data_IF_862713843713
#
_entry.id   IF_862713843713
#
_cell.length_a   1.000
_cell.length_b   1.000
_cell.length_c   1.000
_cell.angle_alpha   90.00
_cell.angle_beta   90.00
_cell.angle_gamma   90.00
#
_symmetry.space_group_name_H-M   'P 1'
#
loop_
_entity.id
_entity.type
_entity.pdbx_description
1 polymer ?
#
# COMPACT_ATOMS: atom_id res chain seq x y z
N UNK A 1 22.31 9.44 38.36
CA UNK A 1 21.78 8.91 37.24
C UNK A 1 22.35 8.00 36.89
N UNK A 2 22.05 6.58 36.96
CA UNK A 2 22.51 5.60 36.24
C UNK A 2 23.62 5.40 34.75
N UNK A 3 24.35 4.87 35.02
CA UNK A 3 24.89 5.00 33.19
C UNK A 3 24.51 4.17 32.19
N UNK A 4 23.58 3.07 33.17
CA UNK A 4 22.89 2.28 32.20
C UNK A 4 21.55 2.88 31.78
N UNK A 5 20.78 3.84 32.93
CA UNK A 5 19.56 4.36 32.39
C UNK A 5 19.55 5.88 31.25
N UNK A 6 21.17 6.06 31.40
CA UNK A 6 21.07 7.09 30.49
C UNK A 6 22.09 6.50 28.99
N UNK A 7 22.22 5.13 28.47
CA UNK A 7 22.66 4.22 27.42
C UNK A 7 21.42 4.33 27.05
N UNK A 8 19.79 4.07 27.87
CA UNK A 8 18.71 3.32 27.52
C UNK A 8 18.29 5.08 26.86
N UNK A 9 17.98 6.01 27.95
CA UNK A 9 17.47 7.49 27.65
C UNK A 9 18.62 7.57 26.03
N UNK A 10 19.77 7.68 26.05
CA UNK A 10 20.57 8.11 24.46
C UNK A 10 20.02 7.41 23.46
N UNK A 11 19.70 5.48 23.03
CA UNK A 11 19.56 4.89 22.73
C UNK A 11 17.77 5.30 22.01
N UNK A 12 17.06 5.53 23.24
CA UNK A 12 15.35 5.76 22.71
C UNK A 12 15.53 7.55 22.18
N UNK A 13 16.54 8.26 22.41
CA UNK A 13 16.75 10.03 21.94
C UNK A 13 17.74 9.54 20.49
N UNK A 14 18.76 8.47 20.09
CA UNK A 14 18.65 8.26 19.01
C UNK A 14 18.11 7.52 17.82
N UNK A 15 16.91 6.84 18.69
CA UNK A 15 16.22 5.89 17.81
C UNK A 15 14.41 6.97 17.50
N UNK A 16 14.44 7.95 17.43
CA UNK A 16 13.54 8.63 17.78
C UNK A 16 12.38 7.62 16.95
N UNK A 17 11.77 7.57 17.57
CA UNK A 17 10.64 6.33 17.33
C UNK A 17 9.25 7.66 17.09
N UNK A 18 9.41 8.02 15.94
CA UNK A 18 8.05 8.89 15.29
C UNK A 18 6.87 7.97 15.92
N UNK A 19 6.01 8.57 16.45
CA UNK A 19 4.75 8.40 16.88
C UNK A 19 3.82 8.42 15.42
N UNK A 20 4.60 8.56 13.92
CA UNK A 20 3.96 8.57 12.87
C UNK A 20 4.63 7.76 11.74
N UNK A 21 3.38 7.15 10.98
CA UNK A 21 3.31 7.00 9.91
C UNK A 21 4.23 7.99 8.58
N UNK A 22 5.12 7.41 8.17
CA UNK A 22 5.21 8.30 6.34
C UNK A 22 4.58 7.49 5.39
N UNK A 23 3.69 7.75 4.37
CA UNK A 23 4.05 7.53 3.08
C UNK A 23 5.16 8.34 2.49
N UNK A 24 5.82 7.68 1.20
CA UNK A 24 7.33 8.14 0.57
C UNK A 24 6.72 8.02 -0.82
N UNK A 25 7.58 8.87 -1.77
CA UNK A 25 7.18 8.54 -3.12
C UNK A 25 8.94 9.12 -3.40
N UNK A 26 8.98 8.47 -4.12
CA UNK A 26 10.73 8.35 -4.77
C UNK A 26 10.71 8.90 -6.68
N UNK A 27 11.24 9.76 -6.62
CA UNK A 27 11.02 10.28 -7.99
C UNK A 27 11.95 10.21 -8.73
N UNK A 28 12.32 10.08 -10.49
CA UNK A 28 13.23 10.16 -11.46
C UNK A 28 12.70 11.21 -12.25
N UNK A 29 13.63 12.16 -12.77
CA UNK A 29 13.07 12.74 -14.06
C UNK A 29 11.63 13.34 -14.09
N UNK A 30 11.32 13.55 -12.37
CA UNK A 30 9.77 14.19 -12.38
C UNK A 30 8.31 12.69 -12.26
N UNK A 31 8.94 11.88 -12.55
CA UNK A 31 7.99 10.46 -12.64
C UNK A 31 8.32 10.02 -11.01
N UNK A 32 7.21 9.52 -10.74
CA UNK A 32 6.67 8.82 -9.72
C UNK A 32 7.37 7.38 -9.80
N UNK A 33 8.24 6.95 -9.22
CA UNK A 33 9.07 5.43 -9.43
C UNK A 33 9.08 4.65 -8.46
N UNK A 34 8.47 4.48 -7.17
CA UNK A 34 8.21 4.09 -6.34
C UNK A 34 7.20 4.91 -4.88
N UNK A 35 6.43 3.92 -4.75
CA UNK A 35 5.75 4.55 -3.31
C UNK A 35 5.83 3.72 -2.14
N UNK A 36 5.97 3.66 -0.63
CA UNK A 36 6.46 3.44 0.18
C UNK A 36 5.41 4.19 1.67
N UNK A 37 6.03 2.93 2.57
CA UNK A 37 5.38 3.52 4.24
C UNK A 37 6.45 3.13 5.01
N UNK A 38 6.65 3.74 5.77
CA UNK A 38 7.61 3.55 6.82
C UNK A 38 7.13 4.07 8.52
N UNK A 39 7.66 3.74 9.07
CA UNK A 39 8.05 4.90 11.06
C UNK A 39 9.46 5.39 10.66
N UNK A 40 9.90 4.99 9.89
CA UNK A 40 12.17 5.46 10.32
C UNK A 40 11.82 5.70 8.38
N UNK A 41 11.48 6.91 8.26
CA UNK A 41 11.50 7.55 6.85
C UNK A 41 13.02 7.22 6.32
N UNK A 42 14.08 7.74 7.22
CA UNK A 42 15.27 8.11 6.92
C UNK A 42 16.35 6.74 6.79
N UNK A 43 15.95 5.54 7.63
CA UNK A 43 16.40 4.37 7.00
C UNK A 43 15.86 3.92 5.98
N UNK A 44 14.07 4.19 5.54
CA UNK A 44 13.33 3.28 4.26
C UNK A 44 14.78 4.05 3.31
N UNK A 45 14.30 4.81 2.89
CA UNK A 45 15.03 5.78 1.65
C UNK A 45 16.55 5.43 1.98
N UNK A 46 16.98 5.73 2.81
CA UNK A 46 18.81 5.55 2.57
C UNK A 46 19.09 3.77 2.22
N UNK A 47 18.09 2.95 2.46
CA UNK A 47 18.00 1.85 2.02
C UNK A 47 17.81 1.18 0.64
N UNK A 48 16.98 2.09 -0.08
CA UNK A 48 16.38 2.32 -1.67
C UNK A 48 17.91 3.14 -2.26
N UNK A 49 18.58 3.68 -1.53
CA UNK A 49 19.82 4.57 -2.18
C UNK A 49 20.67 3.78 -2.02
N UNK A 50 21.02 2.78 -1.50
CA UNK A 50 21.74 1.77 -1.32
C UNK A 50 21.77 -0.05 -2.22
N UNK A 51 20.33 0.67 -3.09
CA UNK A 51 19.82 -0.81 -3.77
C UNK A 51 20.09 -0.31 -5.18
N UNK A 52 21.44 -0.75 -6.05
CA UNK A 52 21.74 -0.55 -7.23
C UNK A 52 20.81 -0.80 -8.24
N UNK A 53 19.86 -1.48 -8.07
CA UNK A 53 18.96 -2.28 -9.17
C UNK A 53 17.48 -1.14 -9.22
N UNK A 54 17.65 0.17 -8.24
CA UNK A 54 16.66 0.97 -8.16
C UNK A 54 16.96 2.70 -8.24
N UNK A 55 16.76 3.40 -9.45
CA UNK A 55 17.03 4.43 -10.10
C UNK A 55 16.29 5.81 -9.47
N UNK A 56 16.32 6.32 -8.28
CA UNK A 56 15.57 7.71 -8.49
C UNK A 56 16.72 9.07 -7.86
N UNK A 57 16.20 10.01 -8.04
CA UNK A 57 16.76 11.47 -7.97
C UNK A 57 16.60 12.06 -6.72
N UNK A 58 15.13 11.65 -6.32
CA UNK A 58 14.96 13.11 -4.95
C UNK A 58 13.42 11.84 -4.48
N UNK A 59 12.78 12.98 -3.54
CA UNK A 59 12.15 11.70 -2.63
C UNK A 59 10.80 13.23 -1.99
N UNK A 60 9.85 12.52 -1.55
CA UNK A 60 8.68 13.40 -1.09
C UNK A 60 8.09 12.53 0.01
N UNK A 61 7.56 13.12 0.92
CA UNK A 61 7.11 12.65 2.28
C UNK A 61 5.56 13.04 2.86
N UNK A 62 4.98 12.17 3.06
CA UNK A 62 3.41 12.42 3.61
C UNK A 62 3.39 12.34 5.52
N UNK A 63 3.72 12.59 6.42
CA UNK A 63 3.47 12.28 7.32
C UNK A 63 1.90 11.99 7.91
N UNK A 64 1.56 10.70 8.57
CA UNK A 64 0.29 10.33 9.15
C UNK A 64 0.12 10.09 10.29
N UNK A 65 -0.40 10.64 11.45
CA UNK A 65 -0.56 10.13 12.83
C UNK A 65 -0.60 8.42 13.30
N UNK A 66 -0.51 8.02 14.12
CA UNK A 66 -0.59 6.62 14.29
C UNK A 66 -2.15 5.84 14.42
N UNK A 67 -2.62 6.79 14.52
CA UNK A 67 -3.97 6.25 14.44
C UNK A 67 -4.75 5.76 13.61
N UNK A 68 -4.51 5.98 11.87
CA UNK A 68 -5.01 5.87 11.20
C UNK A 68 -4.27 5.04 9.88
N UNK A 69 -3.39 3.70 10.34
CA UNK A 69 -2.49 3.30 9.84
C UNK A 69 -3.51 2.01 8.75
N UNK A 70 -4.12 1.62 9.49
CA UNK A 70 -5.26 0.63 8.43
C UNK A 70 -5.83 1.99 6.94
N UNK A 71 -6.40 3.50 7.23
CA UNK A 71 -6.11 4.45 6.16
C UNK A 71 -5.07 4.61 5.73
N UNK A 72 -3.95 4.44 6.33
CA UNK A 72 -2.68 4.67 5.24
C UNK A 72 -2.47 3.73 3.96
N UNK A 73 -2.56 2.25 4.35
CA UNK A 73 -2.65 1.35 3.57
C UNK A 73 -2.99 1.10 2.54
N UNK A 74 -4.66 1.95 3.22
CA UNK A 74 -5.66 1.51 1.87
C UNK A 74 -4.99 3.18 0.55
N UNK A 75 -4.79 3.97 1.72
CA UNK A 75 -4.32 5.22 0.64
C UNK A 75 -2.97 4.83 -0.03
N UNK A 76 -2.40 4.15 0.72
CA UNK A 76 -0.88 3.63 0.18
C UNK A 76 -0.92 2.55 -1.26
N UNK A 77 -2.20 1.49 -1.58
CA UNK A 77 -2.63 0.69 -2.36
C UNK A 77 -3.15 1.67 -3.24
N UNK A 78 -3.85 2.60 -3.16
CA UNK A 78 -4.58 3.45 -4.21
C UNK A 78 -3.86 4.33 -4.88
N UNK A 79 -2.74 5.07 -4.82
CA UNK A 79 -1.71 5.64 -4.92
C UNK A 79 -0.63 4.70 -5.75
N UNK A 80 -0.54 3.32 -5.70
CA UNK A 80 0.34 2.26 -6.39
C UNK A 80 -0.06 2.13 -7.69
N UNK A 81 -1.75 1.62 -7.12
CA UNK A 81 -2.86 1.73 -8.27
C UNK A 81 -2.85 2.43 -9.32
N UNK A 82 -3.15 4.04 -8.73
CA UNK A 82 -3.19 4.93 -10.02
C UNK A 82 -1.96 5.34 -10.60
N UNK A 83 -0.92 5.91 -9.84
CA UNK A 83 0.36 5.96 -10.34
C UNK A 83 1.32 5.15 -11.05
N UNK A 84 0.99 3.55 -11.09
CA UNK A 84 1.22 2.68 -11.45
C UNK A 84 3.30 2.86 -11.50
N UNK A 85 3.64 3.23 -10.25
CA UNK A 85 5.41 3.51 -10.28
C UNK A 85 6.13 2.05 -10.45
N UNK A 86 7.32 2.11 -11.24
CA UNK A 86 7.78 1.03 -11.69
C UNK A 86 8.12 -0.13 -10.98
N UNK A 87 9.01 0.27 -10.05
CA UNK A 87 9.52 -0.36 -8.99
C UNK A 87 8.16 -1.13 -7.72
N UNK A 88 7.14 -0.75 -7.71
CA UNK A 88 6.14 -1.31 -7.24
C UNK A 88 5.60 -2.59 -7.68
N UNK A 89 6.31 -3.33 -7.12
CA UNK A 89 5.83 -5.01 -7.43
C UNK A 89 4.52 -5.78 -6.93
N UNK A 90 3.92 -4.93 -5.93
CA UNK A 90 2.94 -5.17 -5.40
C UNK A 90 1.84 -4.31 -4.56
N UNK A 91 1.25 -4.47 -3.78
CA UNK A 91 0.37 -3.18 -2.76
C UNK A 91 0.48 -3.84 -1.65
N UNK A 92 0.19 -3.01 -0.76
CA UNK A 92 0.31 -3.75 0.82
C UNK A 92 -0.63 -4.66 0.95
N UNK A 93 -0.32 -5.54 1.31
CA UNK A 93 -0.79 -7.49 1.61
C UNK A 93 -2.11 -6.76 2.51
N UNK A 94 -1.88 -5.74 3.68
CA UNK A 94 -3.14 -5.55 4.28
C UNK A 94 -3.77 -4.71 4.48
N UNK A 95 -4.02 -4.22 3.30
CA UNK A 95 -4.22 -2.85 2.41
C UNK A 95 -6.42 -3.82 2.60
N UNK A 96 -7.09 -3.20 2.56
CA UNK A 96 -9.00 -3.66 3.28
C UNK A 96 -9.50 -3.15 1.90
N UNK A 97 -9.76 -2.49 0.83
CA UNK A 97 -10.34 -2.09 0.13
C UNK A 97 -9.92 -2.98 -1.53
N UNK A 98 -8.57 -3.09 -1.80
CA UNK A 98 -8.14 -3.25 -2.86
C UNK A 98 -7.73 -4.67 -3.01
N UNK A 99 -8.35 -5.31 -4.14
CA UNK A 99 -8.19 -6.95 -4.12
C UNK A 99 -8.50 -7.21 -5.49
N UNK A 100 -7.24 -8.26 -6.10
CA UNK A 100 -7.21 -9.42 -7.06
C UNK A 100 -8.45 -10.15 -7.25
N UNK A 101 -9.22 -10.28 -8.66
CA UNK A 101 -10.09 -11.10 -8.74
C UNK A 101 -9.27 -12.83 -7.97
N UNK A 102 -8.35 -12.72 -7.53
CA UNK A 102 -8.29 -14.33 -6.67
C UNK A 102 -8.38 -13.89 -5.17
N UNK A 103 -8.58 -12.95 -4.86
CA UNK A 103 -8.39 -12.65 -3.39
C UNK A 103 -10.05 -12.41 -3.27
N UNK A 104 -10.54 -12.11 -3.84
CA UNK A 104 -12.00 -11.69 -3.97
C UNK A 104 -12.84 -12.70 -3.88
N UNK A 105 -12.18 -13.78 -4.57
CA UNK A 105 -12.84 -15.23 -4.89
C UNK A 105 -12.87 -16.17 -3.58
N UNK A 106 -11.56 -16.17 -2.96
CA UNK A 106 -11.57 -16.75 -1.72
C UNK A 106 -12.00 -15.66 -0.43
N UNK A 107 -12.49 -14.70 -0.31
CA UNK A 107 -13.14 -13.69 0.26
C UNK A 107 -14.67 -14.15 0.08
N UNK A 108 -15.26 -14.04 -0.83
CA UNK A 108 -16.62 -14.71 -1.21
C UNK A 108 -16.97 -16.03 -1.16
N UNK A 109 -15.88 -16.65 -1.20
CA UNK A 109 -16.22 -17.94 -1.62
C UNK A 109 -17.05 -18.68 -2.92
N UNK A 110 -16.74 -18.02 -4.28
CA UNK A 110 -17.38 -17.76 -4.98
C UNK A 110 -16.36 -18.68 -6.17
N UNK A 111 -17.53 -19.37 -7.17
CA UNK A 111 -16.59 -19.31 -8.53
C UNK A 111 -16.20 -18.37 -9.37
N UNK A 112 -14.77 -18.51 -10.58
CA UNK A 112 -14.31 -17.71 -11.07
C UNK A 112 -15.22 -16.82 -12.20
N UNK A 113 -16.35 -18.36 -12.71
CA UNK A 113 -16.86 -17.65 -13.42
C UNK A 113 -18.34 -16.72 -13.16
N UNK A 114 -18.66 -17.05 -12.09
CA UNK A 114 -19.83 -16.11 -11.33
C UNK A 114 -18.89 -14.66 -11.56
N UNK A 115 -17.64 -14.56 -10.72
CA UNK A 115 -17.25 -13.41 -10.32
C UNK A 115 -17.16 -12.51 -11.43
N UNK A 116 -16.33 -13.14 -12.83
CA UNK A 116 -16.50 -12.83 -14.04
C UNK A 116 -17.79 -12.79 -14.63
N UNK A 117 -18.88 -13.25 -15.13
CA UNK A 117 -20.34 -12.77 -14.95
C UNK A 117 -20.58 -11.39 -14.26
N UNK A 118 -20.12 -10.93 -13.28
CA UNK A 118 -20.66 -10.14 -12.35
C UNK A 118 -19.56 -8.64 -12.74
N UNK A 119 -18.53 -9.33 -13.02
CA UNK A 119 -17.52 -7.89 -13.66
C UNK A 119 -18.24 -7.22 -14.82
N UNK A 120 -18.63 -8.37 -15.58
CA UNK A 120 -19.02 -7.80 -16.89
C UNK A 120 -20.67 -7.40 -16.69
N UNK A 121 -21.54 -7.94 -16.24
CA UNK A 121 -22.73 -7.39 -15.98
C UNK A 121 -23.07 -6.08 -15.76
N UNK A 122 -22.05 -5.61 -14.52
CA UNK A 122 -21.65 -4.58 -14.22
C UNK A 122 -20.86 -3.39 -14.09
N UNK A 123 -20.37 -3.59 -15.50
CA UNK A 123 -19.34 -2.58 -16.09
C UNK A 123 -18.04 -2.58 -15.04
N UNK A 124 -17.51 -3.40 -14.04
CA UNK A 124 -16.73 -3.27 -13.04
C UNK A 124 -15.47 -2.84 -13.43
N UNK A 125 -15.06 -1.86 -13.21
CA UNK A 125 -13.07 -1.34 -13.74
C UNK A 125 -12.30 -1.53 -12.86
N UNK A 126 -11.24 -1.87 -12.98
CA UNK A 126 -10.31 -2.24 -11.94
C UNK A 126 -9.93 -0.78 -11.78
N UNK A 127 -9.09 -0.49 -10.58
CA UNK A 127 -8.58 0.32 -9.93
C UNK A 127 -7.16 0.40 -10.46
N UNK A 128 -6.27 -0.65 -10.63
CA UNK A 128 -4.80 0.09 -11.08
C UNK A 128 -4.87 -1.78 -11.68
N UNK A 129 -3.47 -1.70 -12.34
CA UNK A 129 -3.08 -3.22 -12.78
C UNK A 129 -1.40 -3.59 -12.27
N UNK A 130 -1.28 -4.02 -11.65
CA UNK A 130 0.69 -4.68 -10.94
C UNK A 130 1.03 -6.03 -11.60
N UNK A 131 1.77 -5.84 -12.37
CA UNK A 131 2.74 -7.64 -12.95
C UNK A 131 1.45 -7.97 -13.66
N UNK A 132 0.37 -7.52 -14.45
CA UNK A 132 -0.40 -7.94 -14.94
C UNK A 132 -1.61 -8.31 -14.28
N UNK A 133 -1.80 -8.26 -13.06
CA UNK A 133 -2.68 -8.28 -12.01
C UNK A 133 -3.83 -7.36 -11.62
N UNK A 134 -5.14 -7.75 -12.33
CA UNK A 134 -5.84 -6.06 -12.25
C UNK A 134 -6.63 -6.19 -10.72
N UNK A 135 -6.52 -4.90 -9.82
CA UNK A 135 -6.87 -4.74 -8.56
C UNK A 135 -8.27 -4.27 -8.60
N UNK A 136 -9.54 -4.50 -8.25
CA UNK A 136 -10.55 -3.80 -7.96
C UNK A 136 -11.01 -3.53 -6.28
N UNK A 137 -11.50 -2.37 -6.26
CA UNK A 137 -12.25 -2.09 -5.15
C UNK A 137 -13.31 -2.96 -4.40
N UNK A 138 -13.20 -3.78 -3.38
CA UNK A 138 -14.01 -5.52 -3.27
C UNK A 138 -15.48 -4.51 -2.41
N UNK A 139 -15.63 -3.54 -2.36
CA UNK A 139 -16.95 -2.52 -2.01
C UNK A 139 -17.67 -2.68 -3.30
N UNK A 140 -17.28 -2.77 -4.36
CA UNK A 140 -18.09 -2.97 -5.72
C UNK A 140 -18.82 -4.18 -5.92
N UNK A 141 -18.24 -5.19 -5.07
CA UNK A 141 -18.84 -6.77 -5.07
C UNK A 141 -19.57 -7.20 -3.43
N UNK A 142 -19.83 -6.03 -3.01
CA UNK A 142 -20.79 -6.38 -1.99
C UNK A 142 -22.35 -6.81 -2.00
N UNK A 143 -22.70 -5.66 -3.26
CA UNK A 143 -24.17 -5.87 -4.03
C UNK A 143 -24.44 -7.33 -4.40
N UNK A 144 -23.35 -8.05 -5.05
CA UNK A 144 -23.30 -9.23 -5.48
C UNK A 144 -23.80 -10.32 -4.24
N UNK A 145 -23.94 -10.12 -3.40
CA UNK A 145 -24.49 -10.76 -1.75
C UNK A 145 -26.20 -10.70 -1.96
N UNK A 146 -26.54 -9.33 -2.28
CA UNK A 146 -27.57 -9.32 -1.55
C UNK A 146 -28.92 -10.20 -3.34
N UNK A 147 -28.13 -10.33 -3.88
CA UNK A 147 -28.98 -10.57 -5.44
C UNK A 147 -29.63 -11.99 -5.06
N UNK A 148 -29.13 -13.03 -4.06
CA UNK A 148 -29.15 -14.31 -3.77
C UNK A 148 -30.40 -14.88 -2.95
N UNK A 149 -31.07 -13.55 -2.17
CA UNK A 149 -32.03 -13.68 -1.24
C UNK A 149 -33.30 -12.71 -1.41
N UNK A 150 -33.64 -13.26 -2.74
CA UNK A 150 -35.08 -12.66 -3.20
C UNK A 150 -35.76 -13.64 -4.35
#
# INVERSE_FOLDING_TARGET
>A
MNPENLKHLLSIKKMGIKDSYYIYFLFRDTEIVYIGYSKNIDFAITKHYKNDNMKFDSHAEIEIKDKEIDELLDRVALNILVYNPIYNSEIPSSCKYFKSLDQIKKKFRKNKTELNKHVKENNLKYVGVINGISYFDIREFYTFNYIKNY
#
